data_IF_596667418421
#
_entry.id   IF_596667418421
#
_cell.length_a   1.000
_cell.length_b   1.000
_cell.length_c   1.000
_cell.angle_alpha   90.00
_cell.angle_beta   90.00
_cell.angle_gamma   90.00
#
_symmetry.space_group_name_H-M   'P 1'
#
loop_
_entity.id
_entity.type
_entity.pdbx_description
1 polymer ?
#
# COMPACT_ATOMS: atom_id res chain seq x y z
N UNK A 1 6.03 -18.11 -36.14
CA UNK A 1 4.91 -18.11 -35.29
C UNK A 1 4.97 -16.32 -35.14
N UNK A 2 3.96 -15.30 -35.32
CA UNK A 2 3.93 -13.77 -35.19
C UNK A 2 3.90 -13.92 -33.57
N UNK A 3 4.65 -12.92 -33.42
CA UNK A 3 4.25 -12.16 -31.68
C UNK A 3 3.91 -10.65 -32.22
N UNK A 4 2.85 -9.74 -31.81
CA UNK A 4 2.47 -8.55 -32.11
C UNK A 4 2.45 -8.04 -30.38
N UNK A 5 3.04 -7.24 -29.86
CA UNK A 5 3.13 -6.12 -28.55
C UNK A 5 2.83 -4.61 -29.34
N UNK A 6 2.22 -4.56 -28.52
CA UNK A 6 2.61 -2.68 -28.23
C UNK A 6 2.95 -1.98 -26.76
N UNK A 7 3.85 -0.87 -27.34
CA UNK A 7 4.13 -0.17 -26.16
C UNK A 7 3.10 1.37 -26.34
N UNK A 8 2.40 1.92 -25.59
CA UNK A 8 2.22 3.02 -25.37
C UNK A 8 3.03 4.28 -25.03
N UNK A 9 4.26 5.04 -26.20
CA UNK A 9 5.08 6.11 -25.96
C UNK A 9 4.32 6.78 -24.42
N UNK A 10 5.53 7.81 -24.08
CA UNK A 10 4.94 8.85 -23.50
C UNK A 10 4.70 9.80 -23.84
N UNK A 11 3.70 10.83 -23.76
CA UNK A 11 3.47 11.75 -24.51
C UNK A 11 2.21 11.32 -25.22
N UNK A 12 1.39 12.58 -26.14
CA UNK A 12 0.23 12.17 -27.17
C UNK A 12 1.19 11.42 -28.76
N UNK A 13 2.09 10.87 -28.47
CA UNK A 13 2.72 9.94 -29.67
C UNK A 13 1.48 8.53 -29.94
N UNK A 14 1.82 8.22 -31.42
CA UNK A 14 1.35 7.20 -32.15
C UNK A 14 1.75 6.03 -30.81
N UNK A 15 0.72 4.78 -31.00
CA UNK A 15 1.15 3.78 -30.38
C UNK A 15 2.28 3.05 -31.51
N UNK A 16 3.08 2.63 -30.47
CA UNK A 16 4.13 1.83 -31.45
C UNK A 16 4.13 -0.09 -30.62
N UNK A 17 4.10 -0.14 -32.18
CA UNK A 17 4.12 -1.95 -32.33
C UNK A 17 4.98 -2.68 -32.85
N UNK A 18 5.55 -3.55 -32.33
CA UNK A 18 6.58 -4.50 -32.39
C UNK A 18 6.06 -6.13 -32.92
N UNK A 19 6.42 -6.07 -34.21
CA UNK A 19 6.15 -7.91 -34.94
C UNK A 19 7.47 -8.56 -34.60
N UNK A 20 7.23 -9.42 -33.97
CA UNK A 20 8.33 -11.03 -33.84
C UNK A 20 8.21 -11.64 -34.34
N UNK A 21 8.84 -13.06 -34.57
CA UNK A 21 9.29 -14.16 -34.91
C UNK A 21 9.27 -14.46 -33.58
N UNK A 22 7.80 -15.46 -32.94
CA UNK A 22 8.31 -16.22 -31.65
C UNK A 22 9.66 -17.13 -31.66
N UNK A 23 10.30 -17.58 -32.60
CA UNK A 23 11.17 -19.21 -32.74
C UNK A 23 11.77 -18.75 -32.36
N UNK A 24 12.40 -16.95 -33.52
CA UNK A 24 13.97 -17.17 -33.10
C UNK A 24 14.30 -15.33 -32.61
N UNK A 25 13.33 -15.06 -31.71
CA UNK A 25 12.89 -13.67 -31.07
C UNK A 25 13.06 -12.42 -32.29
N UNK A 26 13.40 -12.46 -33.50
CA UNK A 26 14.32 -11.36 -34.53
C UNK A 26 12.90 -10.35 -34.47
N UNK A 27 13.07 -9.03 -34.68
CA UNK A 27 12.16 -8.51 -34.81
C UNK A 27 12.01 -8.45 -36.20
N UNK A 28 10.75 -8.91 -36.88
CA UNK A 28 10.27 -8.35 -38.30
C UNK A 28 9.93 -7.20 -38.69
N UNK A 29 9.32 -6.29 -38.05
CA UNK A 29 8.63 -4.87 -37.95
C UNK A 29 8.43 -4.27 -36.87
N UNK A 30 8.48 -3.29 -36.94
CA UNK A 30 8.50 -2.44 -35.75
C UNK A 30 7.85 -0.81 -36.43
N UNK A 31 6.79 -0.11 -36.35
CA UNK A 31 6.18 0.80 -36.57
C UNK A 31 5.15 1.50 -35.40
N UNK A 32 5.36 2.68 -35.41
CA UNK A 32 4.71 3.78 -34.73
C UNK A 32 3.33 3.73 -35.58
N UNK A 33 2.33 3.63 -35.12
CA UNK A 33 0.55 3.37 -35.84
C UNK A 33 -0.43 4.65 -34.87
N UNK A 34 -0.53 5.22 -35.73
CA UNK A 34 -1.24 6.19 -35.62
C UNK A 34 -2.62 5.65 -34.92
N UNK A 35 -3.34 4.98 -35.80
CA UNK A 35 -4.52 4.06 -35.53
C UNK A 35 -4.19 2.38 -35.27
N UNK A 36 -4.31 1.52 -34.45
CA UNK A 36 -4.08 0.13 -35.03
C UNK A 36 -5.47 -0.50 -34.64
N UNK A 37 -6.29 -0.31 -36.25
CA UNK A 37 -7.50 -0.79 -36.75
C UNK A 37 -7.13 -2.25 -36.91
N UNK A 38 -8.29 -2.90 -37.29
CA UNK A 38 -7.90 -3.98 -37.72
C UNK A 38 -7.56 -4.27 -39.33
N UNK A 39 -7.69 -3.43 -40.76
CA UNK A 39 -7.38 -3.49 -41.44
C UNK A 39 -6.24 -2.75 -42.01
N UNK A 40 -5.82 -2.41 -40.84
CA UNK A 40 -4.29 -1.67 -40.70
C UNK A 40 -3.30 -2.48 -40.39
N UNK A 41 -3.46 -3.87 -39.66
CA UNK A 41 -3.12 -4.99 -39.12
C UNK A 41 -3.27 -5.80 -40.33
N UNK A 42 -4.32 -6.12 -40.44
CA UNK A 42 -4.41 -7.50 -41.80
C UNK A 42 -3.32 -6.80 -42.61
N UNK A 43 -3.31 -5.47 -43.53
CA UNK A 43 -2.48 -5.53 -44.56
C UNK A 43 -0.90 -5.28 -43.81
N UNK A 44 -0.79 -5.02 -42.77
CA UNK A 44 1.07 -5.54 -42.27
C UNK A 44 1.29 -6.65 -42.21
N UNK A 45 0.11 -7.50 -41.94
CA UNK A 45 0.37 -8.84 -41.88
C UNK A 45 0.41 -9.43 -43.17
N UNK A 46 0.00 -9.19 -44.14
CA UNK A 46 0.45 -9.45 -45.37
C UNK A 46 1.44 -9.01 -46.22
N UNK A 47 1.75 -7.75 -45.91
CA UNK A 47 3.35 -7.27 -45.88
C UNK A 47 4.06 -7.77 -45.75
N UNK A 48 4.18 -8.61 -44.73
CA UNK A 48 5.27 -9.38 -43.44
C UNK A 48 5.03 -10.62 -44.46
N UNK A 49 3.84 -11.14 -44.88
CA UNK A 49 4.38 -12.64 -45.56
C UNK A 49 4.67 -12.51 -47.15
N UNK A 50 4.45 -11.10 -47.32
CA UNK A 50 5.22 -10.87 -49.02
C UNK A 50 6.79 -10.57 -48.64
N UNK A 51 7.22 -9.87 -47.49
CA UNK A 51 8.47 -9.31 -47.68
C UNK A 51 9.35 -10.64 -47.25
N UNK A 52 8.94 -11.74 -46.15
CA UNK A 52 9.79 -12.96 -45.73
C UNK A 52 9.32 -14.08 -46.54
N UNK A 53 8.20 -14.40 -47.32
CA UNK A 53 7.99 -15.38 -48.54
C UNK A 53 7.58 -16.46 -47.69
N UNK A 54 6.74 -16.39 -46.45
CA UNK A 54 6.94 -17.11 -45.68
C UNK A 54 5.35 -17.33 -44.93
N UNK A 55 4.11 -17.72 -45.27
CA UNK A 55 2.85 -17.86 -44.38
C UNK A 55 3.08 -18.01 -42.84
N UNK A 56 2.20 -16.61 -42.44
CA UNK A 56 1.85 -16.85 -40.57
C UNK A 56 1.02 -17.91 -40.03
N UNK A 57 1.32 -19.03 -40.09
CA UNK A 57 1.01 -19.94 -39.13
C UNK A 57 -0.35 -19.76 -38.46
N UNK A 58 0.31 -18.88 -37.12
CA UNK A 58 -0.30 -18.61 -36.00
C UNK A 58 0.11 -17.36 -35.50
N UNK A 59 -0.71 -16.63 -34.39
CA UNK A 59 -0.52 -15.41 -34.21
C UNK A 59 -0.31 -15.57 -32.29
N UNK A 60 0.47 -14.99 -31.96
CA UNK A 60 0.16 -14.51 -30.11
C UNK A 60 0.27 -13.07 -30.32
N UNK A 61 -0.98 -12.75 -29.35
CA UNK A 61 -0.60 -11.17 -28.76
C UNK A 61 -1.75 -10.95 -27.51
N UNK A 62 -1.52 -9.34 -27.15
CA UNK A 62 -2.74 -8.92 -26.07
C UNK A 62 -4.48 -9.41 -26.49
N UNK A 63 -5.14 -9.21 -25.96
CA UNK A 63 -6.59 -9.70 -26.28
C UNK A 63 -7.28 -8.13 -26.49
N UNK A 64 -6.56 -7.84 -27.14
CA UNK A 64 -7.49 -6.52 -27.82
C UNK A 64 -8.18 -6.17 -28.84
N UNK A 65 -9.56 -6.26 -28.63
CA UNK A 65 -10.67 -6.41 -29.73
C UNK A 65 -10.36 -6.28 -31.15
N UNK A 66 -9.28 -5.21 -31.18
CA UNK A 66 -9.05 -4.81 -32.97
C UNK A 66 -7.81 -5.78 -33.22
N UNK A 67 -6.81 -6.43 -32.76
CA UNK A 67 -5.95 -7.01 -32.87
C UNK A 67 -6.82 -8.60 -32.85
N UNK A 68 -7.98 -9.08 -32.43
CA UNK A 68 -8.47 -10.07 -32.46
C UNK A 68 -9.43 -10.32 -33.94
N UNK A 69 -9.80 -8.92 -33.67
CA UNK A 69 -10.48 -8.82 -35.37
C UNK A 69 -9.29 -8.87 -36.50
N UNK A 70 -8.63 -8.52 -36.38
CA UNK A 70 -7.91 -8.38 -37.80
C UNK A 70 -7.19 -9.89 -37.80
N UNK A 71 -6.63 -10.56 -36.89
CA UNK A 71 -6.39 -11.90 -36.92
C UNK A 71 -7.55 -12.62 -37.39
N UNK A 72 -8.62 -13.18 -37.54
CA UNK A 72 -9.74 -13.38 -37.77
C UNK A 72 -10.48 -12.99 -39.11
N UNK A 73 -9.99 -11.13 -39.60
CA UNK A 73 -10.18 -10.94 -41.26
C UNK A 73 -9.09 -11.52 -41.92
N UNK A 74 -7.70 -11.21 -41.77
CA UNK A 74 -6.71 -12.22 -42.13
C UNK A 74 -6.80 -13.33 -42.35
N UNK A 75 -7.04 -13.95 -41.49
CA UNK A 75 -6.68 -15.57 -41.33
C UNK A 75 -7.67 -16.44 -40.83
N UNK A 76 -9.40 -16.77 -40.70
CA UNK A 76 -9.82 -17.64 -39.42
C UNK A 76 -9.42 -18.60 -39.30
N UNK A 77 -8.60 -18.66 -40.10
CA UNK A 77 -8.34 -20.59 -39.65
C UNK A 77 -7.04 -20.93 -39.14
N UNK A 78 -6.33 -20.03 -38.64
CA UNK A 78 -4.75 -19.94 -38.08
C UNK A 78 -5.14 -19.48 -36.48
N UNK A 79 -4.56 -20.31 -35.77
CA UNK A 79 -4.26 -20.65 -34.54
C UNK A 79 -3.72 -18.87 -33.80
N UNK A 80 -4.99 -18.33 -32.90
CA UNK A 80 -4.90 -16.70 -32.38
C UNK A 80 -4.93 -17.17 -30.98
N UNK A 81 -3.48 -17.41 -30.10
CA UNK A 81 -3.24 -17.24 -29.07
C UNK A 81 -3.10 -16.38 -28.24
N UNK A 82 -3.29 -16.19 -26.92
CA UNK A 82 -3.30 -14.63 -26.29
C UNK A 82 -2.25 -15.23 -25.52
N UNK A 83 -1.61 -13.55 -25.16
CA UNK A 83 -0.12 -13.36 -24.52
C UNK A 83 -0.26 -14.01 -23.27
N UNK A 84 0.85 -14.86 -22.43
CA UNK A 84 0.17 -15.36 -20.96
C UNK A 84 0.76 -14.11 -20.17
N UNK A 85 1.76 -13.62 -20.69
CA UNK A 85 2.49 -12.24 -19.96
C UNK A 85 1.04 -10.67 -19.52
N UNK A 86 0.54 -10.69 -20.84
CA UNK A 86 -0.49 -9.95 -20.57
C UNK A 86 -1.90 -10.33 -19.71
N UNK A 87 -2.02 -11.31 -19.62
CA UNK A 87 -3.32 -12.53 -19.02
C UNK A 87 -2.84 -12.26 -17.41
N UNK A 88 -1.55 -12.82 -17.03
CA UNK A 88 -1.24 -12.31 -15.39
C UNK A 88 -0.72 -10.86 -15.27
N UNK A 89 -0.63 -10.25 -16.07
CA UNK A 89 -0.44 -8.32 -16.09
C UNK A 89 -1.74 -8.40 -15.06
N UNK A 90 -3.12 -8.39 -16.39
CA UNK A 90 -4.26 -8.03 -16.02
C UNK A 90 -4.58 -8.86 -14.83
N UNK A 91 -4.72 -10.11 -14.28
CA UNK A 91 -4.96 -10.97 -12.96
C UNK A 91 -4.13 -10.30 -11.64
N UNK A 92 -2.77 -9.95 -11.97
CA UNK A 92 -2.51 -9.22 -10.88
C UNK A 92 -2.82 -7.29 -10.70
N UNK A 93 -3.05 -6.73 -11.43
CA UNK A 93 -3.61 -5.54 -11.53
C UNK A 93 -4.62 -5.36 -10.24
N UNK A 94 -5.59 -5.69 -9.67
CA UNK A 94 -6.53 -5.82 -8.78
C UNK A 94 -5.74 -5.58 -7.29
N UNK A 95 -4.70 -6.56 -7.41
CA UNK A 95 -3.81 -6.53 -5.75
C UNK A 95 -2.93 -5.93 -6.35
N UNK A 96 -2.29 -5.48 -7.58
CA UNK A 96 -1.55 -4.38 -7.55
C UNK A 96 -2.06 -3.22 -7.37
N UNK A 97 -3.43 -2.66 -7.30
CA UNK A 97 -4.01 -1.72 -7.02
C UNK A 97 -3.82 -1.59 -5.57
N UNK A 98 -4.44 -2.74 -4.81
CA UNK A 98 -4.37 -2.46 -3.05
C UNK A 98 -3.02 -2.17 -2.63
N UNK A 99 -1.97 -3.00 -3.26
CA UNK A 99 -0.51 -2.64 -2.69
C UNK A 99 -0.33 -1.44 -2.63
N UNK A 100 -0.69 -1.07 -4.01
CA UNK A 100 0.36 0.48 -4.25
C UNK A 100 -0.80 1.76 -3.31
N UNK A 101 -1.89 1.44 -3.08
CA UNK A 101 -2.53 2.19 -1.83
C UNK A 101 -2.13 1.84 -0.50
N UNK A 102 -1.57 0.53 -0.09
CA UNK A 102 -0.65 0.41 1.15
C UNK A 102 0.46 1.42 0.93
N UNK A 103 1.05 0.91 0.10
CA UNK A 103 2.69 1.79 -0.19
C UNK A 103 2.37 3.24 0.32
N UNK A 104 1.21 3.52 -0.42
CA UNK A 104 1.17 5.39 -0.36
C UNK A 104 0.51 5.48 0.96
N UNK A 105 -0.50 5.08 1.60
CA UNK A 105 -0.54 5.50 3.11
C UNK A 105 0.24 5.03 3.97
N UNK A 106 1.80 3.90 3.88
CA UNK A 106 2.63 3.52 4.93
C UNK A 106 3.71 4.88 4.55
N UNK A 107 3.81 5.48 3.66
CA UNK A 107 4.86 6.50 2.90
C UNK A 107 4.02 8.10 3.65
N UNK A 108 3.17 7.68 3.76
CA UNK A 108 2.68 9.39 4.08
C UNK A 108 2.48 9.22 5.36
N UNK A 109 2.29 8.59 6.70
CA UNK A 109 2.60 7.86 7.51
C UNK A 109 4.02 7.91 8.38
N UNK A 110 4.64 6.91 7.30
CA UNK A 110 6.07 7.35 7.68
C UNK A 110 6.72 8.77 7.84
N UNK A 111 6.30 9.39 6.75
CA UNK A 111 6.54 11.04 6.44
C UNK A 111 5.96 12.05 7.85
N UNK A 112 4.69 11.83 8.33
CA UNK A 112 3.98 12.77 8.94
C UNK A 112 5.01 12.35 10.61
N UNK A 113 5.77 11.33 11.11
CA UNK A 113 6.21 11.50 12.21
C UNK A 113 7.07 12.70 12.29
N UNK A 114 6.68 13.23 13.40
CA UNK A 114 7.78 14.45 13.77
C UNK A 114 9.04 14.35 13.46
N UNK A 115 10.07 13.06 13.85
CA UNK A 115 11.09 12.90 13.72
C UNK A 115 11.47 12.64 12.41
N UNK A 116 10.81 12.56 11.40
CA UNK A 116 10.52 12.96 9.75
C UNK A 116 10.76 13.88 9.31
N UNK A 117 9.57 14.26 9.54
CA UNK A 117 8.95 15.86 8.99
C UNK A 117 9.83 16.57 9.34
N UNK A 118 10.54 16.84 10.74
CA UNK A 118 11.00 18.03 11.55
C UNK A 118 13.00 17.40 11.02
N UNK A 119 12.64 16.31 10.27
CA UNK A 119 14.36 16.09 9.35
C UNK A 119 15.07 17.16 9.10
N UNK A 120 16.21 17.37 9.36
CA UNK A 120 16.90 18.59 9.23
C UNK A 120 17.39 18.41 7.48
N UNK A 121 17.47 19.26 6.78
CA UNK A 121 18.18 19.46 5.46
C UNK A 121 19.66 18.65 5.06
N UNK A 122 20.07 18.39 6.23
CA UNK A 122 21.46 18.67 6.35
C UNK A 122 21.63 17.28 5.01
N UNK A 123 23.04 17.55 4.86
CA UNK A 123 23.87 16.91 3.50
C UNK A 123 24.40 15.84 3.77
N UNK A 124 24.80 15.99 5.08
CA UNK A 124 25.72 14.41 6.15
C UNK A 124 25.84 14.80 7.80
N UNK A 125 25.38 13.68 8.02
CA UNK A 125 24.96 13.35 9.49
C UNK A 125 26.04 14.03 10.13
N UNK A 126 27.48 14.41 9.49
CA UNK A 126 28.76 14.95 10.00
C UNK A 126 28.64 16.59 10.53
N UNK A 127 27.30 17.38 9.59
CA UNK A 127 27.15 18.71 9.65
C UNK A 127 27.54 19.42 11.44
N UNK A 128 28.41 19.96 11.80
CA UNK A 128 28.67 20.55 12.86
C UNK A 128 27.12 21.57 13.20
N UNK A 129 26.37 22.12 12.02
CA UNK A 129 25.24 23.05 12.14
C UNK A 129 24.01 22.54 12.36
N UNK A 130 23.74 21.16 12.80
CA UNK A 130 22.94 20.07 12.83
C UNK A 130 22.38 20.03 14.68
N UNK A 131 20.96 20.56 14.87
CA UNK A 131 20.78 20.12 15.98
C UNK A 131 20.53 19.44 16.68
N UNK A 132 21.25 18.85 18.06
CA UNK A 132 21.95 18.02 18.90
C UNK A 132 20.45 17.09 18.46
N UNK A 133 19.26 17.51 18.75
CA UNK A 133 17.96 16.19 18.42
C UNK A 133 18.29 15.66 16.79
N UNK A 134 18.14 16.71 15.94
CA UNK A 134 18.61 16.18 14.63
C UNK A 134 19.67 15.07 14.31
N UNK A 135 20.57 14.92 14.97
CA UNK A 135 21.75 14.31 15.01
C UNK A 135 21.50 12.59 15.64
N UNK A 136 20.88 13.37 16.85
CA UNK A 136 20.47 11.57 17.62
C UNK A 136 19.14 10.84 16.35
N UNK A 137 18.44 11.52 16.31
CA UNK A 137 17.19 10.98 15.81
C UNK A 137 17.58 10.31 13.83
N UNK A 138 18.71 10.57 13.31
CA UNK A 138 19.54 10.53 11.77
C UNK A 138 18.86 9.57 11.57
N UNK A 139 19.48 8.28 12.47
CA UNK A 139 20.17 6.79 11.62
C UNK A 139 18.42 6.27 11.89
N UNK A 140 17.55 6.95 12.90
CA UNK A 140 16.21 6.27 13.17
C UNK A 140 15.32 6.79 11.43
N UNK A 141 15.72 8.15 11.45
CA UNK A 141 14.90 8.84 10.41
C UNK A 141 15.27 8.16 9.25
N UNK A 142 16.38 7.58 8.99
CA UNK A 142 16.86 7.40 7.42
C UNK A 142 16.81 5.34 7.70
N UNK A 143 16.77 4.53 8.41
CA UNK A 143 16.06 3.68 8.65
C UNK A 143 14.46 3.74 8.22
N UNK A 144 13.41 4.77 8.61
CA UNK A 144 12.17 4.23 8.39
C UNK A 144 12.10 4.77 7.10
N UNK A 145 12.48 6.02 6.53
CA UNK A 145 12.59 6.33 5.21
C UNK A 145 13.29 4.65 4.33
N UNK A 146 14.41 4.52 4.88
CA UNK A 146 14.45 3.24 3.78
C UNK A 146 13.72 2.41 3.83
N UNK A 147 12.88 1.99 4.76
CA UNK A 147 12.04 0.89 5.02
C UNK A 147 10.60 0.60 3.88
N UNK A 148 10.36 2.42 3.99
CA UNK A 148 9.49 2.36 2.86
C UNK A 148 9.62 2.73 1.48
N UNK A 149 10.73 2.74 1.11
CA UNK A 149 11.77 3.09 -0.15
C UNK A 149 11.87 1.80 -1.09
N UNK A 150 10.67 0.82 -1.14
CA UNK A 150 10.36 -0.02 -1.74
C UNK A 150 9.94 0.04 -3.27
N UNK A 151 10.66 -0.82 -3.80
CA UNK A 151 10.44 -0.30 -5.49
C UNK A 151 9.40 -1.72 -6.04
N UNK A 152 8.61 -1.16 -7.06
CA UNK A 152 7.92 -2.67 -7.89
C UNK A 152 8.58 -3.14 -8.53
N UNK A 153 8.36 -4.50 -8.58
CA UNK A 153 9.39 -5.58 -10.06
C UNK A 153 8.18 -6.41 -10.34
N UNK A 154 6.89 -5.31 -10.74
CA UNK A 154 5.82 -6.06 -11.97
C UNK A 154 5.28 -7.19 -11.82
N UNK A 155 5.78 -8.60 -11.40
CA UNK A 155 5.47 -9.73 -11.11
C UNK A 155 5.87 -10.17 -9.62
N UNK A 156 7.24 -9.72 -9.24
CA UNK A 156 7.80 -10.52 -7.75
C UNK A 156 7.40 -9.78 -6.90
N UNK A 157 7.08 -8.43 -6.76
CA UNK A 157 7.34 -8.08 -5.53
C UNK A 157 5.85 -7.55 -5.16
N UNK A 158 5.35 -6.92 -4.13
CA UNK A 158 4.58 -6.32 -3.89
C UNK A 158 5.12 -5.22 -2.93
N UNK A 159 5.39 -4.32 -3.16
CA UNK A 159 6.08 -3.11 -2.64
C UNK A 159 5.51 -2.48 -1.49
N UNK A 160 3.84 -2.66 -1.36
CA UNK A 160 3.26 -2.44 -0.19
C UNK A 160 3.56 -3.20 0.76
N UNK A 161 3.53 -4.11 0.44
CA UNK A 161 3.49 -5.60 1.58
C UNK A 161 5.25 -6.03 1.93
N UNK A 162 5.94 -5.67 0.97
CA UNK A 162 7.41 -5.32 1.54
C UNK A 162 7.65 -4.22 2.64
N UNK A 163 7.26 -2.70 2.47
CA UNK A 163 6.95 -2.21 3.05
C UNK A 163 6.51 -2.22 4.43
N UNK A 164 5.39 -2.66 4.28
CA UNK A 164 4.70 -3.17 5.29
C UNK A 164 5.87 -4.14 6.44
N UNK A 165 6.76 -5.36 6.10
CA UNK A 165 7.17 -6.50 6.36
C UNK A 165 8.53 -5.51 6.87
N UNK A 166 9.06 -4.97 6.41
CA UNK A 166 10.24 -3.89 6.71
C UNK A 166 9.93 -3.26 7.79
N UNK A 167 8.71 -2.07 8.16
CA UNK A 167 8.35 -1.74 9.46
C UNK A 167 8.30 -3.08 10.36
N UNK A 168 7.52 -3.45 9.86
CA UNK A 168 7.27 -4.95 11.62
C UNK A 168 8.64 -5.36 11.50
N UNK A 169 9.26 -5.40 10.75
CA UNK A 169 10.36 -6.09 11.34
C UNK A 169 11.61 -5.02 12.20
N UNK A 170 11.69 -3.28 11.53
CA UNK A 170 12.08 -2.63 11.88
C UNK A 170 11.70 -2.19 13.86
N UNK A 171 10.02 -1.94 13.77
CA UNK A 171 9.23 -2.56 15.13
C UNK A 171 9.66 -3.45 16.20
N UNK A 172 9.84 -4.80 15.68
CA UNK A 172 10.10 -6.03 16.35
C UNK A 172 11.52 -5.87 16.70
N UNK A 173 12.82 -5.63 16.00
CA UNK A 173 13.79 -5.52 16.29
C UNK A 173 14.30 -4.47 17.22
N UNK A 174 13.51 -3.69 17.15
CA UNK A 174 13.10 -2.31 18.30
C UNK A 174 12.42 -2.92 19.70
N UNK A 175 12.29 -3.98 19.90
CA UNK A 175 11.48 -4.29 21.32
C UNK A 175 12.66 -4.81 21.97
N UNK A 176 14.06 -5.11 21.98
CA UNK A 176 15.26 -5.39 22.75
C UNK A 176 15.91 -4.53 22.39
N UNK A 177 17.19 -3.68 23.67
CA UNK A 177 17.84 -3.12 23.66
C UNK A 177 17.49 -1.49 23.64
N UNK A 178 17.36 -0.91 25.10
CA UNK A 178 17.64 0.64 25.57
C UNK A 178 18.04 -0.06 26.96
N UNK A 179 19.21 1.07 27.29
CA UNK A 179 20.49 0.69 28.46
C UNK A 179 18.85 0.73 29.60
N UNK A 180 19.19 -0.11 30.61
CA UNK A 180 18.33 0.43 32.03
C UNK A 180 18.43 1.77 32.72
N UNK A 181 17.70 2.96 32.26
CA UNK A 181 17.37 3.84 32.95
C UNK A 181 16.35 4.70 32.71
N UNK A 182 15.12 4.37 33.69
CA UNK A 182 13.90 5.68 33.70
C UNK A 182 12.73 5.04 33.69
N UNK A 183 12.01 4.09 34.05
CA UNK A 183 10.71 3.28 34.15
C UNK A 183 9.50 4.73 34.19
N UNK A 184 10.16 6.01 34.89
CA UNK A 184 8.67 7.00 35.12
C UNK A 184 8.27 7.43 33.39
N UNK A 185 9.63 8.35 32.75
CA UNK A 185 9.24 8.60 31.59
C UNK A 185 8.68 8.00 30.23
N UNK A 186 8.37 6.47 30.17
CA UNK A 186 7.41 6.12 29.17
C UNK A 186 6.28 5.74 30.14
N UNK A 187 6.14 5.54 31.80
CA UNK A 187 4.91 6.03 31.75
C UNK A 187 3.81 7.11 31.69
N UNK A 188 4.62 8.32 31.75
CA UNK A 188 4.18 9.37 31.48
C UNK A 188 3.67 9.88 30.09
N UNK A 189 4.65 8.97 28.87
CA UNK A 189 4.64 8.93 27.75
C UNK A 189 2.89 8.47 27.32
N UNK A 190 3.05 7.24 28.27
CA UNK A 190 2.08 6.23 27.77
C UNK A 190 0.26 6.62 28.59
N UNK A 191 0.58 7.16 30.16
CA UNK A 191 -0.64 8.04 30.07
C UNK A 191 -1.09 9.26 29.55
N UNK A 192 -0.13 10.32 28.87
CA UNK A 192 -0.39 11.54 27.87
C UNK A 192 -0.91 10.86 26.52
N UNK A 193 -0.56 10.25 26.04
CA UNK A 193 -1.12 9.16 24.67
C UNK A 193 -2.23 8.51 25.22
N UNK A 194 -2.67 8.10 26.10
CA UNK A 194 -4.08 7.63 26.94
C UNK A 194 -5.31 8.90 26.73
N UNK A 195 -4.78 9.76 27.77
CA UNK A 195 -5.69 10.86 27.80
C UNK A 195 -6.19 11.36 26.36
N UNK A 196 -5.17 11.87 25.52
CA UNK A 196 -5.42 12.34 23.95
C UNK A 196 -6.17 11.08 22.98
N UNK A 197 -5.58 10.04 23.50
CA UNK A 197 -7.16 9.34 22.73
C UNK A 197 -8.40 9.14 23.21
N UNK A 198 -8.44 9.09 24.87
CA UNK A 198 -9.43 9.41 25.47
C UNK A 198 -10.40 10.46 25.06
N UNK A 199 -9.45 11.75 24.73
CA UNK A 199 -10.52 12.85 24.28
C UNK A 199 -10.88 12.50 22.91
N UNK A 200 -10.18 12.14 22.09
CA UNK A 200 -10.71 11.54 20.36
C UNK A 200 -11.96 11.14 20.72
N UNK A 201 -11.83 9.86 21.01
CA UNK A 201 -12.85 8.92 21.34
C UNK A 201 -14.13 9.23 22.08
N UNK A 202 -14.04 10.30 23.51
CA UNK A 202 -15.21 11.03 23.54
C UNK A 202 -15.47 12.17 22.97
N UNK A 203 -14.61 12.88 22.08
CA UNK A 203 -15.61 13.39 21.14
C UNK A 203 -16.31 12.70 19.92
N UNK A 204 -15.98 11.52 19.59
CA UNK A 204 -16.42 10.47 18.42
C UNK A 204 -17.99 9.85 19.36
N UNK A 205 -17.82 9.49 20.69
CA UNK A 205 -19.30 8.84 21.28
C UNK A 205 -19.65 9.89 21.38
N UNK A 206 -19.64 11.14 21.68
CA UNK A 206 -20.64 12.54 21.95
C UNK A 206 -21.29 12.72 20.47
N UNK A 207 -21.07 12.40 19.01
CA UNK A 207 -21.33 12.53 18.05
C UNK A 207 -22.55 11.24 17.76
N UNK A 208 -22.71 10.64 18.73
CA UNK A 208 -23.81 10.16 18.36
C UNK A 208 -24.09 8.47 17.43
N UNK A 209 -22.96 7.91 17.41
CA UNK A 209 -22.44 6.51 16.77
C UNK A 209 -22.97 5.69 18.26
N UNK A 210 -24.31 4.86 18.35
CA UNK A 210 -24.31 3.98 19.44
C UNK A 210 -23.91 2.42 19.25
N UNK A 211 -23.45 2.21 17.46
CA UNK A 211 -23.50 0.81 17.39
C UNK A 211 -21.71 0.45 17.91
N UNK A 212 -20.71 1.49 18.12
CA UNK A 212 -19.45 1.65 18.01
C UNK A 212 -19.50 1.78 19.63
N UNK A 213 -19.70 2.22 20.69
CA UNK A 213 -19.74 2.08 22.24
C UNK A 213 -19.50 0.83 23.07
N UNK A 214 -20.01 -0.58 22.25
CA UNK A 214 -19.62 -1.38 22.95
C UNK A 214 -18.31 -1.75 22.72
N UNK A 215 -18.07 -1.99 21.33
CA UNK A 215 -16.46 -2.44 21.07
C UNK A 215 -15.14 -1.87 21.45
N UNK A 216 -16.00 -0.65 21.30
CA UNK A 216 -14.52 0.66 21.99
C UNK A 216 -14.56 0.45 23.89
N UNK A 217 -15.52 0.08 24.32
CA UNK A 217 -15.52 -0.10 25.55
C UNK A 217 -14.84 -1.53 26.10
N UNK A 218 -14.78 -2.26 25.44
CA UNK A 218 -14.17 -3.94 25.53
C UNK A 218 -12.70 -4.08 25.32
N UNK A 219 -12.59 -2.80 23.62
CA UNK A 219 -10.93 -2.42 24.25
C UNK A 219 -9.86 -1.35 24.66
N UNK A 220 -11.07 -0.96 25.68
CA UNK A 220 -10.39 0.10 26.39
C UNK A 220 -10.14 -0.25 28.09
N UNK A 221 -11.43 -1.48 28.10
CA UNK A 221 -11.43 -2.06 29.63
C UNK A 221 -9.86 -3.11 29.13
N UNK A 222 -9.78 -3.42 28.27
CA UNK A 222 -8.38 -4.43 28.07
C UNK A 222 -7.13 -3.77 27.97
N UNK A 223 -7.34 -2.35 27.50
CA UNK A 223 -6.10 -1.75 27.75
C UNK A 223 -5.76 -1.15 29.56
N UNK A 224 -6.92 -0.58 30.21
CA UNK A 224 -6.44 -0.54 31.46
C UNK A 224 -6.74 -1.52 31.87
N UNK A 225 -7.15 -2.49 31.82
CA UNK A 225 -6.50 -4.12 32.72
C UNK A 225 -5.09 -4.61 32.22
N UNK A 226 -4.23 -4.38 31.16
CA UNK A 226 -3.23 -4.33 31.01
C UNK A 226 -2.37 -3.43 31.50
N UNK A 227 -2.53 -1.46 31.62
CA UNK A 227 -1.77 -1.05 32.31
C UNK A 227 -2.37 -1.09 33.84
N UNK A 228 -3.50 -1.89 34.53
CA UNK A 228 -2.98 -2.15 35.63
C UNK A 228 -2.15 -3.32 36.05
N UNK A 229 -1.85 -4.17 35.07
CA UNK A 229 -0.76 -5.28 35.60
C UNK A 229 0.35 -4.62 36.00
N UNK A 230 0.44 -3.54 35.00
CA UNK A 230 2.20 -3.49 34.93
C UNK A 230 2.81 -2.51 36.10
N UNK A 231 1.23 -2.02 36.65
CA UNK A 231 1.76 -0.56 38.04
C UNK A 231 2.02 -0.77 39.06
N UNK A 232 3.09 -0.73 39.97
CA UNK A 232 3.37 -0.89 40.86
C UNK A 232 2.23 -0.71 41.81
N UNK A 233 1.78 -1.51 43.32
CA UNK A 233 1.31 -1.85 44.41
C UNK A 233 0.57 -0.74 44.76
N UNK A 234 1.39 0.32 45.34
CA UNK A 234 0.68 1.66 46.00
C UNK A 234 0.12 2.76 44.80
N UNK A 235 0.38 2.54 43.67
CA UNK A 235 -0.30 3.62 42.67
C UNK A 235 -1.91 3.17 42.13
N UNK A 236 -2.22 1.89 42.83
CA UNK A 236 -3.46 0.83 42.45
C UNK A 236 -4.92 1.66 42.99
N UNK A 237 -4.43 2.57 44.48
CA UNK A 237 -5.57 3.53 44.81
C UNK A 237 -6.25 4.66 44.21
N UNK A 238 -5.40 4.95 42.96
CA UNK A 238 -6.08 6.45 41.99
C UNK A 238 -6.58 5.74 41.25
N UNK A 239 -6.35 4.49 40.55
CA UNK A 239 -7.06 3.64 39.44
C UNK A 239 -8.21 3.18 39.83
N UNK A 240 -8.17 3.07 41.13
CA UNK A 240 -9.72 2.21 41.46
C UNK A 240 -10.82 3.35 41.29
N UNK A 241 -10.27 4.55 41.72
CA UNK A 241 -11.27 5.72 41.66
C UNK A 241 -11.84 6.23 40.12
N UNK A 242 -11.22 5.95 39.27
CA UNK A 242 -10.80 6.31 37.73
C UNK A 242 -11.83 5.08 37.31
N UNK A 243 -12.06 4.02 37.64
CA UNK A 243 -12.60 2.66 37.27
C UNK A 243 -14.14 2.74 38.09
N UNK A 244 -14.15 3.06 39.22
CA UNK A 244 -15.37 3.55 40.26
C UNK A 244 -16.29 4.49 39.10
N UNK A 245 -15.36 5.48 38.39
CA UNK A 245 -16.23 7.13 38.05
C UNK A 245 -16.72 6.30 36.79
N UNK A 246 -16.05 5.80 36.04
CA UNK A 246 -16.26 5.09 34.43
C UNK A 246 -17.31 4.09 34.76
N UNK A 247 -17.31 3.26 35.90
CA UNK A 247 -18.60 2.49 36.31
C UNK A 247 -20.17 3.31 36.70
N UNK A 248 -19.88 4.30 37.10
CA UNK A 248 -20.92 5.19 37.61
C UNK A 248 -21.45 6.28 36.25
N UNK A 249 -20.75 6.42 35.34
CA UNK A 249 -20.71 6.60 33.19
C UNK A 249 -21.52 6.05 32.84
N UNK A 250 -21.20 4.45 33.05
CA UNK A 250 -21.99 3.58 32.56
C UNK A 250 -23.56 3.26 33.15
N UNK A 251 -23.35 3.43 34.09
CA UNK A 251 -24.86 3.42 35.15
C UNK A 251 -25.85 4.08 34.60
N UNK A 252 -25.38 5.35 34.54
CA UNK A 252 -26.46 6.74 33.93
C UNK A 252 -26.54 6.50 32.95
N UNK A 253 -25.89 6.03 31.97
CA UNK A 253 -26.48 5.54 30.23
C UNK A 253 -27.03 4.76 30.52
N UNK A 254 -26.95 3.73 30.90
CA UNK A 254 -28.09 2.59 31.12
C UNK A 254 -29.35 2.96 31.86
N UNK A 255 -29.76 3.94 32.51
CA UNK A 255 -30.68 4.57 33.55
C UNK A 255 -31.23 5.41 32.02
N UNK A 256 -30.42 6.33 31.53
CA UNK A 256 -31.12 6.97 30.28
C UNK A 256 -32.13 6.47 29.86
N UNK A 257 -31.73 5.43 29.02
CA UNK A 257 -32.05 4.15 27.92
C UNK A 257 -32.79 3.53 28.52
N UNK A 258 -33.96 3.74 29.55
CA UNK A 258 -34.95 3.13 30.04
C UNK A 258 -36.35 4.12 30.21
N UNK A 259 -35.82 5.33 30.35
CA UNK A 259 -37.28 6.69 30.20
C UNK A 259 -37.41 6.97 29.19
N UNK A 260 -36.55 6.42 28.08
CA UNK A 260 -37.04 6.81 26.33
C UNK A 260 -38.09 5.63 25.57
N UNK A 261 -38.62 4.44 26.79
CA UNK A 261 -39.54 3.44 26.40
C UNK A 261 -40.56 3.75 26.68
N UNK A 262 -41.12 4.13 27.53
CA UNK A 262 -42.33 4.84 27.75
C UNK A 262 -42.85 6.32 27.78
N UNK A 263 -42.98 6.83 26.33
CA UNK A 263 -43.72 7.50 26.21
C UNK A 263 -43.89 6.74 24.11
#
# INVERSE_FOLDING_TARGET
MLSLDGAKPRNDRPAFRIFTDRQTGRILLSRFLEKANADVLVAIFEELEDLYGVPIIAVISAKQKRIVNAVKEFSPGIPHVFCQFHFLHHVREPVASKDSHLLTVLRSTVKSLSIVANRPQATSPRDANLPRVGRVFAPVTEKLLCTVGTRDDRLKVYPGLEAFANLEHLLGASRFQGPGHRSRDYLLACVIIGVICFGCILGYILSGYTVIASITADVFLTFLYAVLIIIPSKIKVGFAFLLLSLALISGIAGGISNVSRDF
#
